data_IF_970393469521
#
_entry.id   IF_970393469521
#
_cell.length_a   1.000
_cell.length_b   1.000
_cell.length_c   1.000
_cell.angle_alpha   90.00
_cell.angle_beta   90.00
_cell.angle_gamma   90.00
#
_symmetry.space_group_name_H-M   'P 1'
#
loop_
_entity.id
_entity.type
_entity.pdbx_description
1 polymer ?
#
# COMPACT_ATOMS: atom_id res chain seq x y z
N UNK A 1 19.34 -9.44 2.86
CA UNK A 1 19.82 -9.62 4.66
C UNK A 1 18.45 -10.16 5.32
N UNK A 2 18.68 -10.93 5.95
CA UNK A 2 17.72 -11.86 6.29
C UNK A 2 18.71 -11.84 8.85
N UNK A 3 18.02 -11.05 9.18
CA UNK A 3 18.51 -10.58 10.22
C UNK A 3 17.82 -11.60 11.46
N UNK A 4 18.60 -11.74 12.26
CA UNK A 4 18.39 -12.56 13.28
C UNK A 4 17.66 -12.07 14.09
N UNK A 5 17.10 -12.93 14.78
CA UNK A 5 15.49 -12.87 15.63
C UNK A 5 15.63 -12.21 16.79
N UNK A 6 15.62 -11.06 16.93
CA UNK A 6 15.32 -10.38 18.68
C UNK A 6 13.76 -11.10 19.00
N UNK A 7 14.08 -11.74 20.33
CA UNK A 7 12.62 -12.40 21.08
C UNK A 7 12.02 -11.48 21.24
N UNK A 8 11.12 -10.63 20.11
CA UNK A 8 10.09 -9.68 20.43
C UNK A 8 9.12 -10.44 19.43
N UNK A 9 8.61 -11.23 19.36
CA UNK A 9 7.16 -11.18 18.55
C UNK A 9 6.08 -10.28 18.39
N UNK A 10 6.68 -9.21 17.45
CA UNK A 10 5.89 -7.90 17.63
C UNK A 10 4.53 -8.82 17.15
N UNK A 11 3.82 -8.04 18.51
CA UNK A 11 2.53 -8.28 18.86
C UNK A 11 1.07 -7.19 17.84
N UNK A 12 1.45 -8.12 16.84
CA UNK A 12 0.26 -7.48 15.63
C UNK A 12 -0.54 -8.43 14.97
N UNK A 13 -1.50 -8.07 15.12
CA UNK A 13 -2.48 -8.97 14.98
C UNK A 13 -2.38 -9.38 13.58
N UNK A 14 -2.67 -10.50 12.77
CA UNK A 14 -2.81 -10.80 11.52
C UNK A 14 -3.07 -9.94 10.61
N UNK A 15 -4.49 -8.95 10.50
CA UNK A 15 -5.42 -8.18 10.51
C UNK A 15 -4.41 -6.72 10.40
N UNK A 16 -3.71 -6.69 11.44
CA UNK A 16 -2.99 -4.99 11.02
C UNK A 16 -1.92 -5.41 10.00
N UNK A 17 -1.14 -6.53 10.23
CA UNK A 17 -0.03 -7.03 9.42
C UNK A 17 -0.29 -7.34 7.63
N UNK A 18 -1.13 -7.39 7.67
CA UNK A 18 -2.24 -7.78 6.25
C UNK A 18 -2.51 -6.19 5.63
N UNK A 19 -2.99 -5.55 6.33
CA UNK A 19 -3.40 -4.39 6.34
C UNK A 19 -2.59 -3.23 6.11
N UNK A 20 -0.47 -3.15 6.63
CA UNK A 20 0.37 -2.74 6.49
C UNK A 20 0.97 -2.97 5.27
N UNK A 21 0.85 -4.65 4.97
CA UNK A 21 1.50 -5.21 3.59
C UNK A 21 0.54 -4.16 2.30
N UNK A 22 -0.62 -4.74 2.56
CA UNK A 22 -1.68 -3.96 1.22
C UNK A 22 -1.50 -2.49 1.02
N UNK A 23 -1.36 -1.99 2.48
CA UNK A 23 -1.32 -0.21 2.81
C UNK A 23 0.34 0.33 1.60
N UNK A 24 1.65 -0.80 1.96
CA UNK A 24 2.85 -0.70 1.20
C UNK A 24 2.30 -0.97 -0.75
N UNK A 25 1.88 -1.92 -0.69
CA UNK A 25 1.72 -2.18 -2.17
C UNK A 25 0.94 -1.46 -3.08
N UNK A 26 -0.12 -0.85 -2.25
CA UNK A 26 -0.75 0.44 -3.02
C UNK A 26 0.12 1.76 -3.14
N UNK A 27 1.12 2.09 -1.88
CA UNK A 27 1.55 3.13 -1.83
C UNK A 27 2.74 3.04 -3.40
N UNK A 28 3.07 1.94 -3.00
CA UNK A 28 4.29 1.52 -4.15
C UNK A 28 3.99 1.75 -5.50
N UNK A 29 2.79 1.27 -6.24
CA UNK A 29 1.81 1.08 -6.95
C UNK A 29 1.80 2.88 -7.49
N UNK A 30 1.11 3.24 -6.65
CA UNK A 30 0.73 5.10 -6.73
C UNK A 30 2.01 5.61 -6.92
N UNK A 31 3.27 5.60 -6.14
CA UNK A 31 4.87 5.71 -6.80
C UNK A 31 4.64 5.49 -7.74
N UNK A 32 5.03 4.50 -8.39
CA UNK A 32 5.52 3.80 -9.66
C UNK A 32 4.90 4.93 -10.97
N UNK A 33 3.58 5.20 -10.17
CA UNK A 33 2.31 5.43 -11.61
C UNK A 33 2.22 7.07 -11.65
N UNK A 34 3.12 7.44 -10.93
CA UNK A 34 3.15 9.09 -10.25
C UNK A 34 1.42 9.51 -9.97
N UNK A 35 1.03 8.75 -8.69
CA UNK A 35 -0.21 8.78 -8.47
C UNK A 35 -1.53 8.55 -9.54
N UNK A 36 -1.06 7.76 -10.60
CA UNK A 36 -2.31 7.89 -11.51
C UNK A 36 -3.28 6.21 -10.83
N UNK A 37 -4.12 6.65 -10.51
CA UNK A 37 -5.36 5.61 -9.53
C UNK A 37 -5.20 4.43 -10.47
N UNK A 38 -5.50 4.44 -12.19
CA UNK A 38 -5.79 3.65 -13.09
C UNK A 38 -4.83 2.88 -13.58
N UNK A 39 -3.76 3.59 -13.76
CA UNK A 39 -2.38 2.81 -13.92
C UNK A 39 -2.02 1.95 -12.87
N UNK A 40 -2.15 2.13 -11.30
CA UNK A 40 -1.75 1.62 -10.16
C UNK A 40 -3.01 0.50 -10.56
N UNK A 41 -3.91 0.76 -10.46
CA UNK A 41 -4.74 -0.33 -10.64
C UNK A 41 -4.70 -1.48 -11.18
N UNK A 42 -4.03 -1.28 -12.51
CA UNK A 42 -3.59 -2.43 -13.56
C UNK A 42 -2.12 -2.96 -13.06
N UNK A 43 -1.37 -2.12 -12.20
CA UNK A 43 -0.31 -3.21 -11.77
C UNK A 43 -0.42 -4.23 -11.20
N UNK A 44 -1.42 -4.18 -10.42
CA UNK A 44 -1.78 -4.68 -9.03
C UNK A 44 -2.78 -5.44 -9.37
N UNK A 45 -3.18 -5.67 -10.73
CA UNK A 45 -4.32 -6.54 -11.20
C UNK A 45 -5.50 -6.41 -10.56
N UNK A 46 -5.88 -5.49 -10.69
CA UNK A 46 -7.27 -4.48 -9.85
C UNK A 46 -8.14 -4.00 -10.49
N UNK A 47 -9.30 -3.56 -9.85
CA UNK A 47 -9.80 -1.86 -10.38
C UNK A 47 -9.59 -0.48 -9.74
N UNK A 48 -9.57 0.30 -10.33
CA UNK A 48 -9.61 1.73 -9.82
C UNK A 48 -10.44 2.27 -8.93
N UNK A 49 -11.75 1.37 -8.39
CA UNK A 49 -12.35 1.50 -7.68
C UNK A 49 -12.05 0.83 -6.09
N UNK A 50 -11.45 -0.22 -6.40
CA UNK A 50 -10.71 -1.08 -5.33
C UNK A 50 -9.79 -0.15 -4.55
N UNK A 51 -9.04 0.39 -5.70
CA UNK A 51 -7.77 1.56 -5.18
C UNK A 51 -8.46 2.33 -4.35
N UNK A 52 -9.40 3.36 -4.89
CA UNK A 52 -9.75 4.52 -4.33
C UNK A 52 -10.53 3.50 -3.20
N UNK A 53 -11.09 2.82 -2.62
CA UNK A 53 -11.98 2.10 -1.47
C UNK A 53 -10.33 1.94 -0.47
N UNK A 54 -9.40 1.52 -0.75
CA UNK A 54 -8.09 1.10 -0.13
C UNK A 54 -7.86 2.24 0.46
N UNK A 55 -7.29 3.34 -0.44
CA UNK A 55 -6.77 4.42 -0.11
C UNK A 55 -7.62 5.51 0.80
N UNK A 56 -8.63 5.72 0.45
CA UNK A 56 -9.22 6.38 1.93
C UNK A 56 -9.66 5.14 3.05
N UNK A 57 -9.77 3.91 3.28
CA UNK A 57 -9.93 3.37 4.49
C UNK A 57 -8.09 3.17 4.70
N UNK A 58 -7.15 3.07 4.19
CA UNK A 58 -5.50 3.27 4.36
C UNK A 58 -5.11 5.10 4.64
N UNK A 59 -6.20 5.88 5.09
CA UNK A 59 -5.80 7.18 4.49
C UNK A 59 -4.75 7.61 3.69
N UNK A 60 -4.50 6.95 2.53
CA UNK A 60 -3.48 7.39 1.57
C UNK A 60 -3.53 8.65 0.71
N UNK A 61 -3.23 10.04 1.27
CA UNK A 61 -2.91 10.99 0.33
C UNK A 61 -2.60 10.82 -1.30
N UNK A 62 -3.13 10.66 -2.53
CA UNK A 62 -2.66 10.13 -3.49
C UNK A 62 -1.79 11.50 -3.92
N UNK A 63 -2.20 12.38 -3.61
CA UNK A 63 -1.48 14.10 -4.13
C UNK A 63 -0.17 13.71 -3.77
N UNK A 64 0.54 13.47 -2.80
CA UNK A 64 1.98 13.34 -2.41
C UNK A 64 2.68 12.50 -3.19
N UNK A 65 1.63 11.61 -4.40
CA UNK A 65 2.67 10.46 -5.33
C UNK A 65 3.01 11.95 -6.83
N UNK A 66 2.12 12.84 -6.74
CA UNK A 66 2.33 13.76 -8.21
C UNK A 66 3.28 14.67 -7.65
N UNK A 67 4.29 14.29 -8.87
CA UNK A 67 5.75 14.90 -8.58
C UNK A 67 4.94 16.50 -9.39
N UNK A 68 5.45 17.49 -8.96
CA UNK A 68 5.23 18.95 -9.80
C UNK A 68 5.65 18.75 -11.37
#
# INVERSE_FOLDING_TARGET
QTAESSGTIPRLSLDDAVANYEKELIQDALKATRGNRAKAARLLMTTERIIGYKTEKYEIDIKRFKTV
#
